data_IF_274041153884
#
_entry.id   IF_274041153884
#
_cell.length_a   1.000
_cell.length_b   1.000
_cell.length_c   1.000
_cell.angle_alpha   90.00
_cell.angle_beta   90.00
_cell.angle_gamma   90.00
#
_symmetry.space_group_name_H-M   'P 1'
#
loop_
_entity.id
_entity.type
_entity.pdbx_description
1 polymer ?
#
# COMPACT_ATOMS: atom_id res chain seq x y z
N UNK A 1 20.49 3.90 -11.81
CA UNK A 1 19.07 4.28 -12.52
C UNK A 1 18.86 2.78 -13.35
N UNK A 2 17.83 1.36 -12.48
CA UNK A 2 17.29 0.95 -13.08
C UNK A 2 16.91 0.88 -14.16
N UNK A 3 17.35 0.08 -15.07
CA UNK A 3 17.09 -0.08 -16.68
C UNK A 3 16.17 -1.19 -16.68
N UNK A 4 14.66 -1.07 -17.39
CA UNK A 4 14.28 -2.35 -17.28
C UNK A 4 14.14 -2.66 -18.62
N UNK A 5 14.67 -3.84 -18.88
CA UNK A 5 15.09 -4.32 -20.23
C UNK A 5 13.76 -4.41 -20.98
N UNK A 6 14.07 -4.10 -22.07
CA UNK A 6 12.75 -4.38 -23.33
C UNK A 6 12.78 -5.92 -23.52
N UNK A 7 13.72 -6.87 -23.11
CA UNK A 7 12.98 -8.45 -23.02
C UNK A 7 11.25 -8.71 -22.66
N UNK A 8 11.07 -9.50 -23.92
CA UNK A 8 9.92 -9.81 -23.55
C UNK A 8 9.47 -10.29 -21.84
N UNK A 9 8.55 -9.73 -21.70
CA UNK A 9 7.80 -9.50 -20.05
C UNK A 9 6.44 -10.15 -20.18
N UNK A 10 6.40 -11.27 -19.00
CA UNK A 10 5.44 -12.07 -19.02
C UNK A 10 4.61 -11.94 -17.70
N UNK A 11 3.21 -11.78 -17.90
CA UNK A 11 2.78 -11.92 -16.34
C UNK A 11 1.53 -12.96 -16.56
N UNK A 12 1.74 -14.03 -15.07
CA UNK A 12 0.79 -14.78 -15.23
C UNK A 12 -0.10 -14.43 -13.74
N UNK A 13 -1.08 -14.46 -14.31
CA UNK A 13 -2.13 -13.81 -13.36
C UNK A 13 -3.19 -15.30 -12.67
N UNK A 14 -3.10 -15.76 -11.29
CA UNK A 14 -3.92 -16.48 -11.18
C UNK A 14 -4.99 -16.01 -10.00
N UNK A 15 -6.42 -16.08 -11.13
CA UNK A 15 -7.34 -16.11 -10.01
C UNK A 15 -8.09 -17.01 -9.04
N UNK A 16 -7.41 -17.07 -7.82
CA UNK A 16 -7.34 -17.74 -6.63
C UNK A 16 -7.27 -17.57 -5.36
N UNK A 17 -8.19 -17.48 -4.73
CA UNK A 17 -8.69 -17.02 -3.20
C UNK A 17 -7.40 -18.08 -2.67
N UNK A 18 -7.54 -19.40 -3.05
CA UNK A 18 -6.54 -20.56 -1.56
C UNK A 18 -5.62 -20.21 -1.14
N UNK A 19 -5.22 -21.12 -0.26
CA UNK A 19 -4.06 -21.18 0.19
C UNK A 19 -3.04 -22.15 -1.05
N UNK A 20 -2.07 -21.55 -1.06
CA UNK A 20 -1.48 -21.96 -2.05
C UNK A 20 0.52 -21.48 -1.80
N UNK A 21 1.11 -22.01 -2.60
CA UNK A 21 2.75 -21.92 -3.53
C UNK A 21 3.06 -21.46 -4.40
N UNK A 22 3.92 -20.77 -4.54
CA UNK A 22 4.85 -20.44 -5.49
C UNK A 22 6.66 -20.84 -6.04
N UNK A 23 6.71 -21.98 -6.22
CA UNK A 23 8.22 -22.30 -6.43
C UNK A 23 9.11 -22.30 -7.46
N UNK A 24 9.59 -21.55 -7.44
CA UNK A 24 10.88 -21.03 -8.47
C UNK A 24 11.61 -21.57 -8.57
N UNK A 25 12.61 -22.01 -9.56
CA UNK A 25 13.77 -22.81 -9.84
C UNK A 25 14.58 -21.62 -11.43
N UNK A 26 15.86 -21.48 -10.45
CA UNK A 26 16.79 -20.75 -11.48
C UNK A 26 16.71 -21.78 -12.59
N UNK A 27 17.43 -21.55 -13.65
CA UNK A 27 17.78 -21.72 -15.20
C UNK A 27 19.36 -22.19 -14.75
N UNK A 28 19.46 -22.37 -15.84
CA UNK A 28 21.49 -22.77 -15.70
C UNK A 28 21.78 -22.51 -17.09
N UNK A 29 22.93 -21.46 -17.52
CA UNK A 29 23.43 -21.38 -18.96
C UNK A 29 24.00 -22.68 -19.18
N UNK A 30 23.98 -22.86 -20.19
CA UNK A 30 25.22 -24.25 -20.36
C UNK A 30 26.68 -23.50 -20.56
N UNK A 31 27.35 -24.31 -19.52
CA UNK A 31 29.01 -24.08 -20.51
C UNK A 31 29.64 -24.68 -21.80
N UNK A 32 30.08 -23.78 -22.83
CA UNK A 32 30.64 -23.78 -24.02
C UNK A 32 29.41 -24.40 -24.67
N UNK A 33 29.54 -25.47 -24.98
CA UNK A 33 29.16 -26.28 -25.92
C UNK A 33 27.23 -26.95 -25.17
N UNK A 34 27.35 -26.88 -24.09
CA UNK A 34 26.49 -27.44 -23.53
C UNK A 34 24.98 -26.52 -23.80
N UNK A 35 23.86 -27.85 -22.95
CA UNK A 35 22.73 -26.49 -23.69
C UNK A 35 21.83 -26.28 -22.11
N UNK A 36 21.48 -25.17 -22.25
CA UNK A 36 20.77 -24.20 -21.80
C UNK A 36 19.85 -24.99 -20.95
N UNK A 37 19.57 -24.96 -19.58
CA UNK A 37 18.33 -25.77 -18.65
C UNK A 37 17.28 -24.18 -18.29
N UNK A 38 16.29 -24.31 -18.69
CA UNK A 38 15.01 -23.43 -18.50
C UNK A 38 15.04 -23.38 -17.10
N UNK A 39 14.55 -22.05 -16.43
CA UNK A 39 14.11 -22.08 -15.07
C UNK A 39 12.83 -22.75 -15.05
N UNK A 40 11.70 -22.77 -14.33
CA UNK A 40 10.48 -23.29 -14.25
C UNK A 40 9.88 -22.24 -12.62
N UNK A 41 8.76 -22.31 -13.28
CA UNK A 41 7.52 -21.84 -11.85
C UNK A 41 6.77 -22.97 -11.65
N UNK A 42 6.28 -23.14 -10.44
CA UNK A 42 5.19 -24.39 -10.15
C UNK A 42 4.44 -23.92 -9.14
N UNK A 43 3.02 -23.86 -9.63
CA UNK A 43 2.15 -23.01 -8.80
C UNK A 43 1.00 -24.16 -8.57
N UNK A 44 1.19 -23.99 -7.03
CA UNK A 44 0.21 -24.72 -6.33
C UNK A 44 -0.65 -24.21 -5.32
N UNK A 45 -2.55 -24.36 -5.70
CA UNK A 45 -3.25 -23.59 -4.67
C UNK A 45 -3.40 -25.25 -4.05
N UNK A 46 -4.44 -25.01 -2.69
CA UNK A 46 -5.24 -26.31 -2.01
C UNK A 46 -6.42 -26.58 -2.34
N UNK A 47 -6.77 -25.47 -3.48
CA UNK A 47 -8.58 -25.56 -4.40
C UNK A 47 -8.81 -24.86 -4.74
N UNK A 48 -10.08 -24.62 -5.37
CA UNK A 48 -10.57 -23.68 -5.96
C UNK A 48 -10.04 -23.96 -7.59
N UNK A 49 -10.98 -23.41 -8.27
CA UNK A 49 -10.56 -23.56 -10.07
C UNK A 49 -9.50 -22.69 -10.74
N UNK A 50 -9.18 -24.03 -11.32
CA UNK A 50 -7.70 -22.94 -12.20
C UNK A 50 -8.19 -21.87 -13.28
N UNK A 51 -8.23 -20.79 -12.94
CA UNK A 51 -8.64 -19.55 -13.60
C UNK A 51 -7.45 -18.54 -14.02
N UNK A 52 -6.37 -18.87 -15.08
CA UNK A 52 -5.34 -18.03 -14.86
C UNK A 52 -5.34 -17.06 -16.11
N UNK A 53 -4.52 -15.87 -16.07
CA UNK A 53 -4.55 -15.07 -17.84
C UNK A 53 -2.82 -15.10 -17.80
N UNK A 54 -2.80 -14.91 -19.41
CA UNK A 54 -1.07 -14.89 -18.94
C UNK A 54 -1.24 -13.54 -20.27
N UNK A 55 -0.37 -12.47 -19.94
CA UNK A 55 -0.07 -11.17 -21.03
C UNK A 55 1.25 -11.29 -20.85
N UNK A 56 1.54 -10.70 -22.24
CA UNK A 56 3.08 -10.77 -22.95
C UNK A 56 3.06 -9.40 -23.33
N UNK A 57 4.77 -9.16 -23.05
CA UNK A 57 4.68 -7.84 -24.00
C UNK A 57 5.96 -7.22 -23.29
N UNK A 58 5.83 -5.76 -23.34
CA UNK A 58 7.15 -4.81 -22.41
C UNK A 58 6.19 -4.90 -21.37
N UNK A 59 6.94 -4.35 -20.48
CA UNK A 59 6.62 -4.22 -18.77
C UNK A 59 5.31 -3.01 -18.56
N UNK A 60 5.72 -1.71 -19.80
CA UNK A 60 4.29 -1.49 -19.78
C UNK A 60 2.97 -1.29 -20.56
N UNK A 61 2.67 -2.67 -21.42
CA UNK A 61 1.92 -3.23 -21.86
C UNK A 61 1.44 -4.35 -21.08
N UNK A 62 2.20 -5.06 -20.65
CA UNK A 62 2.16 -6.22 -19.19
C UNK A 62 0.70 -5.17 -18.07
N UNK A 63 1.57 -3.99 -17.71
CA UNK A 63 0.57 -3.54 -16.82
C UNK A 63 -0.45 -2.96 -17.42
N UNK A 64 -0.58 -2.78 -18.34
CA UNK A 64 -1.60 -1.80 -19.20
C UNK A 64 -3.08 -3.10 -19.31
N UNK A 65 -2.34 -4.54 -19.92
CA UNK A 65 -3.32 -5.61 -19.69
C UNK A 65 -3.51 -6.25 -18.19
N UNK A 66 -3.20 -5.44 -17.48
CA UNK A 66 -3.23 -6.55 -16.02
C UNK A 66 -4.30 -5.58 -15.51
N UNK A 67 -3.98 -3.99 -15.67
CA UNK A 67 -5.51 -3.18 -15.11
C UNK A 67 -6.60 -2.96 -15.83
N UNK A 68 -6.62 -3.27 -17.08
CA UNK A 68 -7.60 -3.39 -17.98
C UNK A 68 -8.17 -4.59 -17.36
N UNK A 69 -7.90 -5.72 -16.74
CA UNK A 69 -8.45 -6.79 -16.14
C UNK A 69 -9.11 -6.73 -14.81
N UNK A 70 -8.21 -6.14 -13.95
CA UNK A 70 -8.05 -5.78 -12.34
C UNK A 70 -8.96 -4.72 -12.01
N UNK A 71 -8.79 -3.60 -13.20
CA UNK A 71 -9.43 -2.25 -12.38
C UNK A 71 -8.16 -1.09 -12.29
N UNK A 72 -8.01 -0.02 -12.86
CA UNK A 72 -7.02 0.91 -12.62
C UNK A 72 -6.89 1.33 -11.40
N UNK A 73 -5.94 1.69 -10.67
CA UNK A 73 -5.76 2.70 -9.64
C UNK A 73 -6.66 3.54 -9.38
N UNK A 74 -7.40 3.61 -8.40
CA UNK A 74 -8.47 4.82 -8.04
C UNK A 74 -7.38 6.19 -8.03
N UNK A 75 -8.00 7.47 -8.21
CA UNK A 75 -7.27 8.70 -8.16
C UNK A 75 -7.13 9.01 -6.39
N UNK A 76 -6.14 9.15 -6.06
CA UNK A 76 -6.09 9.76 -4.77
C UNK A 76 -6.69 11.14 -4.58
N UNK A 77 -7.18 11.88 -3.42
CA UNK A 77 -7.30 12.96 -3.22
C UNK A 77 -5.98 13.91 -3.08
N UNK A 78 -5.70 15.16 -3.52
CA UNK A 78 -4.49 15.34 -3.52
C UNK A 78 -3.39 15.92 -2.20
N UNK A 79 -4.74 15.81 -1.12
CA UNK A 79 -4.10 16.03 0.48
C UNK A 79 -3.46 14.57 0.78
N UNK A 80 -3.73 13.55 0.28
CA UNK A 80 -3.23 11.98 0.48
C UNK A 80 -1.77 11.60 -0.10
N UNK A 81 -1.52 12.90 -1.56
CA UNK A 81 -0.13 13.24 -1.83
C UNK A 81 1.26 13.92 -1.44
N UNK A 82 0.52 14.77 -0.37
CA UNK A 82 1.37 15.03 0.49
C UNK A 82 1.92 14.95 1.92
N UNK A 83 2.78 15.05 2.79
CA UNK A 83 3.46 14.55 3.61
C UNK A 83 2.58 14.61 5.01
N UNK A 84 2.94 13.56 5.17
CA UNK A 84 1.53 12.69 6.41
C UNK A 84 2.78 11.96 7.45
N UNK A 85 2.13 12.45 8.78
CA UNK A 85 2.65 11.66 9.81
C UNK A 85 1.61 10.75 10.92
N UNK A 86 2.37 9.59 11.04
CA UNK A 86 1.91 8.49 11.57
C UNK A 86 2.76 8.38 13.23
N UNK A 87 1.93 8.01 13.97
CA UNK A 87 2.96 7.76 15.41
C UNK A 87 1.96 6.88 15.99
N UNK A 88 2.59 5.56 16.97
CA UNK A 88 1.53 5.02 17.47
C UNK A 88 1.70 5.91 19.05
N UNK A 89 0.45 6.06 19.03
CA UNK A 89 0.34 6.54 20.38
C UNK A 89 0.60 8.21 20.23
N UNK A 90 -0.18 8.75 19.92
CA UNK A 90 -0.77 10.52 20.27
C UNK A 90 -1.07 10.75 21.83
N UNK A 91 -1.41 9.92 22.23
CA UNK A 91 -2.00 9.75 23.93
C UNK A 91 -3.42 10.54 23.84
N UNK A 92 -3.38 12.15 23.81
CA UNK A 92 -4.56 13.18 23.48
C UNK A 92 -4.25 14.10 22.55
N UNK A 93 -5.63 14.59 22.39
CA UNK A 93 -5.95 15.66 21.26
C UNK A 93 -5.11 17.04 21.96
N UNK A 94 -4.22 17.01 22.88
CA UNK A 94 -3.71 17.96 23.21
C UNK A 94 -2.11 18.07 22.48
N UNK A 95 -1.73 16.84 22.65
CA UNK A 95 -0.24 16.59 22.16
C UNK A 95 -0.77 16.27 20.40
N UNK A 96 -1.76 16.19 19.81
CA UNK A 96 -2.45 16.27 18.74
C UNK A 96 -2.05 17.56 18.40
N UNK A 97 -2.62 18.46 18.80
CA UNK A 97 -2.22 19.47 18.70
C UNK A 97 -0.91 20.66 18.65
N UNK A 98 -0.30 19.88 19.69
CA UNK A 98 1.00 20.35 20.09
C UNK A 98 1.66 19.75 18.87
N UNK A 99 1.50 19.08 18.78
CA UNK A 99 2.17 18.14 16.94
C UNK A 99 2.35 18.90 16.01
N UNK A 100 0.95 19.14 15.61
CA UNK A 100 0.80 20.57 14.24
C UNK A 100 0.94 21.24 14.62
N UNK A 101 1.25 21.99 15.58
CA UNK A 101 1.35 23.33 15.99
C UNK A 101 3.24 23.49 15.71
N UNK A 102 4.01 22.60 16.38
CA UNK A 102 5.39 22.12 16.06
C UNK A 102 5.57 22.17 14.84
N UNK A 103 4.70 21.82 13.43
CA UNK A 103 5.02 21.67 11.84
C UNK A 103 5.19 22.88 11.74
N UNK A 104 3.94 23.85 11.94
CA UNK A 104 3.73 25.19 11.67
C UNK A 104 4.73 25.80 11.75
N UNK A 105 5.16 26.24 13.61
CA UNK A 105 6.33 26.48 13.85
C UNK A 105 7.64 26.75 12.93
N UNK A 106 8.11 25.11 12.51
CA UNK A 106 8.80 25.14 12.01
C UNK A 106 8.88 25.54 10.17
N UNK A 107 7.52 25.72 9.93
CA UNK A 107 7.49 25.59 8.69
C UNK A 107 7.92 24.90 7.46
N UNK A 108 7.60 23.38 8.42
CA UNK A 108 7.26 22.37 7.70
C UNK A 108 6.03 21.56 7.29
N UNK A 109 5.55 21.08 6.01
CA UNK A 109 4.46 21.03 5.50
C UNK A 109 3.60 19.95 6.36
N UNK A 110 2.42 20.03 6.38
CA UNK A 110 2.34 18.61 7.22
C UNK A 110 0.74 18.51 6.29
N UNK A 111 -0.30 17.67 5.84
CA UNK A 111 -1.32 17.67 5.01
C UNK A 111 -2.09 16.46 5.62
N UNK A 112 -1.42 15.56 6.52
CA UNK A 112 -1.91 14.61 7.42
C UNK A 112 -1.69 13.72 8.55
N UNK A 113 -2.69 13.91 9.39
CA UNK A 113 -2.09 13.14 10.88
C UNK A 113 -2.92 11.73 10.83
N UNK A 114 -2.46 10.62 11.69
CA UNK A 114 -2.74 9.54 11.76
C UNK A 114 -2.98 9.15 12.76
N UNK A 115 -4.13 8.85 13.48
CA UNK A 115 -4.20 8.90 14.99
C UNK A 115 -4.48 7.17 14.91
N UNK A 116 -3.55 6.11 15.84
CA UNK A 116 -3.47 5.23 15.91
C UNK A 116 -4.25 4.29 16.48
N UNK A 117 -4.57 3.00 16.98
CA UNK A 117 -5.62 1.94 17.79
C UNK A 117 -5.73 2.67 19.11
N UNK A 118 -4.99 3.65 19.30
CA UNK A 118 -4.72 4.22 21.12
C UNK A 118 -5.84 4.86 21.05
N UNK A 119 -6.27 5.74 20.10
CA UNK A 119 -7.16 6.89 20.63
C UNK A 119 -8.68 6.24 20.47
N UNK A 120 -9.18 4.99 20.31
CA UNK A 120 -10.05 4.33 20.58
C UNK A 120 -10.22 4.01 21.83
N UNK A 121 -11.94 3.99 22.61
CA UNK A 121 -12.18 3.04 23.96
C UNK A 121 -11.62 1.94 24.19
N UNK A 122 -11.26 1.93 24.85
CA UNK A 122 -10.53 0.13 25.29
C UNK A 122 -10.10 -0.54 23.71
N UNK A 123 -9.55 -0.06 22.80
CA UNK A 123 -9.42 -0.51 21.38
C UNK A 123 -10.45 -1.05 20.70
N UNK A 124 -11.68 -0.27 20.93
CA UNK A 124 -12.63 -1.04 20.02
C UNK A 124 -12.57 0.09 19.13
N UNK A 125 -13.10 -0.79 17.80
CA UNK A 125 -13.28 -0.46 16.77
C UNK A 125 -14.56 0.75 16.73
N UNK A 126 -14.33 1.61 15.91
CA UNK A 126 -15.65 2.65 15.74
C UNK A 126 -16.01 3.11 17.15
N UNK A 127 -15.41 3.67 18.05
CA UNK A 127 -15.33 4.56 19.39
C UNK A 127 -13.98 5.10 19.78
N UNK A 128 -14.14 6.20 20.89
CA UNK A 128 -13.24 7.00 20.98
C UNK A 128 -13.25 7.35 22.27
N UNK A 129 -11.84 7.06 23.07
CA UNK A 129 -11.90 7.39 24.28
C UNK A 129 -12.06 9.04 24.30
N UNK A 130 -13.27 9.18 25.57
CA UNK A 130 -13.67 10.65 25.61
C UNK A 130 -13.27 11.54 26.60
N UNK A 131 -12.29 10.43 27.28
CA UNK A 131 -10.67 11.28 28.32
C UNK A 131 -9.60 11.70 27.93
N UNK A 132 -9.53 11.20 26.90
CA UNK A 132 -8.26 11.37 25.92
C UNK A 132 -8.87 12.57 24.59
N UNK A 133 -9.54 12.23 24.07
CA UNK A 133 -10.18 13.00 22.37
C UNK A 133 -11.69 13.34 23.05
N UNK A 134 -12.36 14.02 23.94
CA UNK A 134 -13.33 14.54 24.02
C UNK A 134 -14.45 14.66 22.77
N UNK A 135 -13.92 15.68 22.02
CA UNK A 135 -14.34 16.00 20.82
C UNK A 135 -13.56 16.16 19.74
N UNK A 136 -13.13 14.75 18.95
CA UNK A 136 -12.44 14.14 18.29
C UNK A 136 -13.34 14.94 16.20
N UNK A 137 -14.53 14.99 16.22
CA UNK A 137 -15.32 15.99 15.75
C UNK A 137 -14.73 16.95 15.63
N UNK A 138 -14.52 18.01 16.33
CA UNK A 138 -14.01 19.51 16.58
C UNK A 138 -12.49 19.19 15.93
N UNK A 139 -11.99 18.17 16.54
CA UNK A 139 -10.38 18.81 16.82
C UNK A 139 -10.08 18.32 14.90
N UNK A 140 -11.05 17.37 14.74
CA UNK A 140 -10.76 17.28 13.08
C UNK A 140 -11.25 18.15 11.81
N UNK A 141 -11.87 19.00 12.48
CA UNK A 141 -12.62 20.45 11.40
C UNK A 141 -11.65 21.31 12.14
N UNK A 142 -11.23 21.78 13.40
CA UNK A 142 -9.99 22.28 13.52
C UNK A 142 -8.48 22.74 12.73
N UNK A 143 -8.15 21.08 12.75
CA UNK A 143 -7.19 20.74 11.99
C UNK A 143 -7.18 20.97 10.25
N UNK A 144 -8.27 20.89 10.41
CA UNK A 144 -9.44 21.37 8.24
C UNK A 144 -9.01 22.51 8.11
N UNK A 145 -9.08 23.42 9.32
CA UNK A 145 -8.72 24.97 8.62
C UNK A 145 -7.47 24.93 8.65
N UNK A 146 -6.72 24.22 9.25
CA UNK A 146 -5.20 24.45 9.04
C UNK A 146 -4.47 23.72 8.17
N UNK A 147 -5.52 23.15 7.35
CA UNK A 147 -5.17 22.15 5.96
C UNK A 147 -4.48 21.15 6.15
N UNK A 148 -4.91 20.09 7.43
CA UNK A 148 -4.35 19.23 8.18
C UNK A 148 -5.60 18.34 7.89
N UNK A 149 -5.59 17.30 7.37
CA UNK A 149 -6.62 15.78 6.96
C UNK A 149 -6.46 15.07 8.59
N UNK A 150 -7.32 14.85 9.29
CA UNK A 150 -7.31 14.02 10.72
C UNK A 150 -7.80 12.37 10.06
N UNK A 151 -6.98 11.32 10.19
CA UNK A 151 -7.10 10.10 9.38
C UNK A 151 -7.21 9.51 11.13
N UNK A 152 -8.17 8.57 11.22
CA UNK A 152 -8.67 7.68 12.68
C UNK A 152 -9.22 6.26 12.43
#
# INVERSE_FOLDING_TARGET
>A
QVVVSDAGTHLVFHDNSWAGRVVLREGEEGAGSGHDRPGACEVRMEGGPLRCWVVVGTPARVLQGWTALTGSPALPPSWALGPQHARWGFGSEEEVRRVVGGYRERGLPLSVLHLDIDHYDGHRVFTVDRERFPDLPALAKELRGDGVRLVS
#
